data_IF_455928786926
#
_entry.id   IF_455928786926
#
_cell.length_a   1.000
_cell.length_b   1.000
_cell.length_c   1.000
_cell.angle_alpha   90.00
_cell.angle_beta   90.00
_cell.angle_gamma   90.00
#
_symmetry.space_group_name_H-M   'P 1'
#
loop_
_entity.id
_entity.type
_entity.pdbx_description
1 polymer ?
#
# COMPACT_ATOMS: atom_id res chain seq x y z
N UNK A 1 13.98 15.58 -6.10
CA UNK A 1 13.89 16.55 -7.30
C UNK A 1 15.20 15.73 -8.65
N UNK A 2 15.54 14.61 -8.56
CA UNK A 2 16.70 13.78 -9.39
C UNK A 2 15.80 13.30 -9.76
N UNK A 3 14.71 12.51 -9.11
CA UNK A 3 13.96 11.29 -9.83
C UNK A 3 13.21 11.85 -10.80
N UNK A 4 12.69 12.64 -11.06
CA UNK A 4 11.92 13.56 -11.87
C UNK A 4 12.35 14.19 -12.81
N UNK A 5 13.65 13.95 -13.15
CA UNK A 5 14.31 14.78 -14.62
C UNK A 5 14.55 13.17 -14.86
N UNK A 6 14.81 12.56 -14.83
CA UNK A 6 15.58 10.93 -15.76
C UNK A 6 13.86 10.25 -16.42
N UNK A 7 13.27 10.34 -15.27
CA UNK A 7 11.69 10.05 -16.33
C UNK A 7 11.37 11.08 -17.79
N UNK A 8 11.75 12.01 -17.35
CA UNK A 8 11.55 13.25 -18.53
C UNK A 8 12.71 13.17 -20.18
N UNK A 9 13.83 12.83 -19.86
CA UNK A 9 14.31 12.60 -20.93
C UNK A 9 14.02 11.36 -21.97
N UNK A 10 13.49 10.09 -21.07
CA UNK A 10 12.94 9.11 -22.04
C UNK A 10 11.93 9.53 -22.75
N UNK A 11 10.94 10.31 -23.02
CA UNK A 11 9.91 10.93 -23.70
C UNK A 11 10.37 11.27 -25.19
N UNK A 12 11.43 11.67 -25.24
CA UNK A 12 11.57 12.93 -26.70
C UNK A 12 12.06 11.94 -27.81
N UNK A 13 12.88 10.89 -27.35
CA UNK A 13 12.86 9.70 -28.22
C UNK A 13 11.94 8.88 -28.89
N UNK A 14 10.96 8.49 -28.56
CA UNK A 14 9.57 8.08 -28.77
C UNK A 14 8.49 8.42 -29.67
N UNK A 15 8.84 10.02 -29.94
CA UNK A 15 7.60 10.63 -30.84
C UNK A 15 8.38 10.50 -32.20
N UNK A 16 9.33 9.90 -32.29
CA UNK A 16 10.03 9.75 -33.56
C UNK A 16 9.68 7.92 -34.35
N UNK A 17 9.50 7.47 -33.68
CA UNK A 17 9.33 5.98 -33.85
C UNK A 17 7.46 5.62 -34.35
N UNK A 18 6.81 6.49 -33.79
CA UNK A 18 5.74 6.16 -33.59
C UNK A 18 4.76 6.58 -35.42
N UNK A 19 5.42 7.41 -36.13
CA UNK A 19 4.40 7.51 -37.58
C UNK A 19 4.65 6.52 -38.40
N UNK A 20 5.77 4.94 -38.37
CA UNK A 20 6.36 4.17 -39.30
C UNK A 20 5.70 2.79 -39.20
N UNK A 21 4.86 2.65 -37.53
CA UNK A 21 4.65 0.96 -37.34
C UNK A 21 3.17 1.29 -37.57
N UNK A 22 2.09 2.02 -37.92
CA UNK A 22 0.85 1.97 -37.88
C UNK A 22 -0.14 1.06 -39.34
N UNK A 23 1.44 0.60 -40.31
CA UNK A 23 1.31 -0.05 -41.59
C UNK A 23 1.26 -1.86 -41.15
N UNK A 24 1.28 -2.27 -40.49
CA UNK A 24 1.47 -3.82 -39.77
C UNK A 24 0.55 -4.51 -39.39
N UNK A 25 -1.02 -4.35 -40.01
CA UNK A 25 -1.88 -5.12 -38.98
C UNK A 25 -3.04 -5.08 -39.90
N UNK A 26 -3.70 -6.15 -40.63
CA UNK A 26 -4.34 -6.61 -41.75
C UNK A 26 -4.20 -7.97 -41.63
N UNK A 27 -4.08 -8.80 -40.53
CA UNK A 27 -4.38 -10.51 -40.96
C UNK A 27 -4.95 -11.05 -39.59
N UNK A 28 -4.63 -10.23 -38.49
CA UNK A 28 -5.54 -11.18 -37.03
C UNK A 28 -6.55 -10.32 -36.71
N UNK A 29 -7.83 -11.35 -36.87
CA UNK A 29 -9.33 -10.15 -36.10
C UNK A 29 -8.80 -9.43 -34.81
N UNK A 30 -9.63 -8.30 -34.84
CA UNK A 30 -9.27 -8.14 -33.07
C UNK A 30 -10.72 -9.28 -32.53
N UNK A 31 -9.83 -9.85 -32.04
CA UNK A 31 -11.13 -10.71 -31.00
C UNK A 31 -10.47 -10.12 -29.74
N UNK A 32 -12.15 -9.62 -29.38
CA UNK A 32 -12.46 -9.30 -28.14
C UNK A 32 -11.70 -10.36 -27.30
N UNK A 33 -10.36 -10.52 -26.93
CA UNK A 33 -9.68 -11.64 -25.97
C UNK A 33 -10.23 -10.75 -24.17
N UNK A 34 -11.40 -12.00 -24.35
CA UNK A 34 -11.56 -11.95 -22.62
C UNK A 34 -9.79 -12.36 -21.94
N UNK A 35 -9.24 -11.67 -21.39
CA UNK A 35 -8.02 -12.01 -21.08
C UNK A 35 -8.54 -13.27 -19.82
N UNK A 36 -8.17 -14.14 -19.51
CA UNK A 36 -7.78 -15.29 -18.50
C UNK A 36 -6.51 -15.95 -18.54
N UNK A 37 -6.69 -16.08 -16.88
CA UNK A 37 -5.86 -16.82 -16.19
C UNK A 37 -5.07 -17.75 -17.32
N UNK A 38 -3.88 -17.78 -17.41
CA UNK A 38 -2.70 -18.61 -18.00
C UNK A 38 -2.30 -19.55 -17.69
N UNK A 39 -2.03 -21.02 -17.70
CA UNK A 39 -1.57 -21.93 -16.58
C UNK A 39 0.09 -21.53 -17.33
N UNK A 40 1.23 -21.88 -16.40
CA UNK A 40 2.27 -21.61 -16.29
C UNK A 40 2.96 -23.08 -16.54
N UNK A 41 2.71 -24.02 -16.24
CA UNK A 41 2.81 -25.55 -16.85
C UNK A 41 2.87 -25.85 -18.00
N UNK A 42 1.73 -25.70 -18.59
CA UNK A 42 1.73 -25.59 -19.93
C UNK A 42 2.15 -24.71 -20.85
N UNK A 43 2.55 -23.27 -20.37
CA UNK A 43 3.31 -22.78 -20.97
C UNK A 43 4.66 -23.06 -21.23
N UNK A 44 5.06 -23.82 -19.92
CA UNK A 44 6.89 -23.92 -19.85
C UNK A 44 6.54 -25.27 -20.93
N UNK A 45 5.81 -26.50 -20.84
CA UNK A 45 5.42 -27.15 -21.76
C UNK A 45 5.84 -26.87 -23.35
N UNK A 46 5.03 -26.27 -23.47
CA UNK A 46 4.72 -25.71 -24.84
C UNK A 46 5.97 -24.60 -25.62
N UNK A 47 6.81 -24.25 -24.70
CA UNK A 47 7.97 -23.16 -24.77
C UNK A 47 9.06 -24.19 -25.32
N UNK A 48 9.10 -25.97 -25.02
CA UNK A 48 10.11 -26.90 -25.49
C UNK A 48 11.03 -26.75 -24.49
N UNK A 49 11.05 -26.52 -23.46
CA UNK A 49 12.17 -26.34 -22.51
C UNK A 49 12.87 -24.75 -22.31
N UNK A 50 12.60 -23.84 -23.74
CA UNK A 50 12.82 -22.48 -23.97
C UNK A 50 11.75 -21.41 -22.98
N UNK A 51 12.29 -21.72 -21.89
CA UNK A 51 10.90 -21.41 -20.86
C UNK A 51 11.64 -19.50 -20.78
N UNK A 52 12.71 -19.31 -20.70
CA UNK A 52 13.36 -17.69 -20.94
C UNK A 52 12.81 -17.01 -21.88
N UNK A 53 12.78 -17.59 -22.96
CA UNK A 53 12.56 -16.94 -24.62
C UNK A 53 11.48 -16.47 -24.69
N UNK A 54 10.39 -17.74 -23.98
CA UNK A 54 8.79 -17.44 -23.43
C UNK A 54 8.58 -16.01 -22.64
N UNK A 55 9.67 -15.97 -21.68
CA UNK A 55 9.41 -14.83 -20.73
C UNK A 55 9.79 -13.64 -21.59
N UNK A 56 10.60 -13.81 -22.15
CA UNK A 56 11.23 -12.40 -23.15
C UNK A 56 9.90 -11.65 -24.09
N UNK A 57 9.67 -12.63 -24.69
CA UNK A 57 8.47 -13.07 -25.37
C UNK A 57 7.53 -11.98 -24.55
N UNK A 58 7.03 -12.39 -23.59
CA UNK A 58 5.94 -11.69 -22.54
C UNK A 58 6.17 -10.70 -22.20
N UNK A 59 7.41 -10.20 -21.86
CA UNK A 59 8.35 -8.99 -21.24
C UNK A 59 8.20 -8.16 -22.74
N UNK A 60 8.36 -8.66 -23.89
CA UNK A 60 8.36 -7.85 -25.36
C UNK A 60 6.69 -7.36 -25.71
N UNK A 61 5.95 -7.95 -25.58
CA UNK A 61 4.87 -8.20 -25.95
C UNK A 61 3.76 -6.68 -24.72
N UNK A 62 4.41 -7.34 -23.15
CA UNK A 62 3.89 -6.41 -22.46
C UNK A 62 4.21 -4.36 -22.69
N UNK A 63 5.98 -4.67 -23.28
CA UNK A 63 6.68 -3.41 -23.55
C UNK A 63 6.01 -2.68 -24.81
N UNK A 64 5.45 -3.42 -25.46
CA UNK A 64 4.97 -3.15 -26.94
C UNK A 64 3.51 -2.58 -26.90
N UNK A 65 2.61 -3.65 -25.79
CA UNK A 65 1.22 -3.01 -25.73
C UNK A 65 1.23 -1.38 -25.87
N UNK A 66 0.95 -0.87 -27.35
CA UNK A 66 0.90 0.43 -27.54
C UNK A 66 -0.87 0.79 -27.14
N UNK A 67 -1.26 -0.07 -26.77
CA UNK A 67 -2.93 0.05 -25.91
C UNK A 67 -2.50 0.22 -24.68
N UNK A 68 -1.82 1.39 -24.15
CA UNK A 68 -2.36 1.32 -22.60
C UNK A 68 -3.61 1.70 -22.05
N UNK A 69 -4.74 0.61 -22.62
CA UNK A 69 -6.05 0.66 -21.90
C UNK A 69 -6.09 0.63 -20.73
N UNK A 70 -6.57 1.76 -19.84
CA UNK A 70 -6.74 1.49 -18.53
C UNK A 70 -7.75 0.58 -17.85
N UNK A 71 -7.46 -0.60 -17.47
CA UNK A 71 -8.37 -0.95 -16.89
C UNK A 71 -9.16 -0.35 -16.04
N UNK A 72 -10.65 -1.02 -16.26
CA UNK A 72 -11.60 -0.31 -15.42
C UNK A 72 -11.84 -0.96 -14.03
N UNK A 73 -12.61 -0.02 -12.74
CA UNK A 73 -12.57 -0.45 -11.54
C UNK A 73 -12.86 -1.80 -11.47
N UNK A 74 -12.51 -2.92 -10.84
CA UNK A 74 -12.24 -4.19 -10.37
C UNK A 74 -11.80 -5.03 -11.52
N UNK A 75 -11.16 -4.64 -12.47
CA UNK A 75 -10.86 -5.88 -13.75
C UNK A 75 -9.58 -5.65 -13.86
N UNK A 76 -8.77 -6.79 -14.27
CA UNK A 76 -7.16 -6.19 -15.04
C UNK A 76 -6.94 -5.64 -16.04
N UNK A 77 -5.91 -5.10 -16.37
CA UNK A 77 -5.51 -4.39 -17.47
C UNK A 77 -4.90 -5.83 -18.25
N UNK A 78 -4.87 -5.88 -19.74
CA UNK A 78 -4.59 -7.12 -20.49
C UNK A 78 -3.12 -7.67 -20.13
N UNK A 79 -2.15 -6.56 -19.81
CA UNK A 79 -0.67 -6.51 -19.58
C UNK A 79 -0.23 -7.36 -18.00
N UNK A 80 -1.86 -7.52 -17.21
CA UNK A 80 -1.18 -8.08 -16.31
C UNK A 80 -1.04 -9.52 -16.26
N UNK A 81 -2.45 -10.20 -17.15
CA UNK A 81 -1.80 -11.76 -17.25
C UNK A 81 -0.48 -11.96 -17.98
N UNK A 82 -0.07 -11.21 -18.42
CA UNK A 82 1.60 -11.19 -19.21
C UNK A 82 2.50 -11.14 -18.18
N UNK A 83 2.32 -10.66 -17.35
CA UNK A 83 3.63 -10.41 -16.24
C UNK A 83 3.02 -11.55 -15.63
N UNK A 84 1.46 -11.70 -14.92
CA UNK A 84 1.20 -12.83 -14.14
C UNK A 84 1.73 -14.24 -14.73
N UNK A 85 1.36 -14.17 -15.96
CA UNK A 85 2.19 -15.79 -16.49
C UNK A 85 3.80 -15.60 -16.35
N UNK A 86 4.14 -14.26 -17.03
CA UNK A 86 6.12 -14.56 -16.78
C UNK A 86 6.35 -14.70 -15.52
N UNK A 87 5.77 -14.17 -14.32
CA UNK A 87 6.20 -14.41 -13.16
C UNK A 87 5.85 -15.50 -11.92
N UNK A 88 4.60 -16.14 -12.94
CA UNK A 88 4.79 -17.99 -12.25
C UNK A 88 5.64 -18.82 -13.09
N UNK A 89 6.26 -18.09 -14.39
CA UNK A 89 7.39 -18.89 -15.19
C UNK A 89 8.31 -19.19 -14.94
N UNK A 90 8.90 -17.79 -14.66
CA UNK A 90 10.48 -17.53 -13.99
C UNK A 90 9.73 -16.39 -12.43
N UNK A 91 9.54 -16.84 -11.75
CA UNK A 91 9.67 -16.51 -10.06
C UNK A 91 10.84 -15.48 -9.56
N UNK A 92 12.09 -15.70 -10.51
CA UNK A 92 13.23 -14.86 -9.95
C UNK A 92 13.30 -13.83 -10.66
N UNK A 93 12.75 -13.25 -11.66
CA UNK A 93 12.74 -11.99 -12.39
C UNK A 93 12.51 -11.03 -11.60
N UNK A 94 13.17 -9.82 -11.02
CA UNK A 94 13.07 -8.90 -9.94
C UNK A 94 12.40 -7.84 -11.07
N UNK A 95 12.63 -7.69 -11.96
CA UNK A 95 12.09 -6.51 -12.51
C UNK A 95 10.92 -6.72 -13.54
N UNK A 96 10.37 -7.62 -13.63
CA UNK A 96 8.94 -8.24 -14.10
C UNK A 96 8.36 -7.55 -12.19
N UNK A 97 8.34 -7.72 -11.26
CA UNK A 97 7.69 -7.31 -9.96
C UNK A 97 7.72 -5.55 -10.28
N UNK A 98 9.12 -5.56 -10.17
CA UNK A 98 9.42 -4.20 -9.89
C UNK A 98 9.04 -2.83 -10.88
N UNK A 99 9.28 -3.52 -12.25
CA UNK A 99 8.78 -2.30 -13.32
C UNK A 99 6.78 -2.84 -13.82
N UNK A 100 6.43 -3.86 -13.70
CA UNK A 100 5.73 -4.45 -13.70
C UNK A 100 4.17 -3.99 -12.95
N UNK A 101 4.63 -3.68 -11.71
CA UNK A 101 3.83 -3.43 -10.72
C UNK A 101 3.90 -1.93 -11.21
N UNK A 102 4.39 -1.30 -11.19
CA UNK A 102 4.95 0.54 -11.41
C UNK A 102 3.57 1.08 -12.95
N UNK A 103 3.88 0.08 -13.79
CA UNK A 103 3.31 0.14 -14.98
C UNK A 103 1.68 -0.42 -14.61
N UNK A 104 1.66 -1.19 -13.92
CA UNK A 104 0.00 -1.62 -13.77
C UNK A 104 -0.73 -0.31 -13.19
N UNK A 105 -0.18 0.06 -11.56
CA UNK A 105 -0.62 1.07 -11.02
C UNK A 105 -0.44 2.44 -11.34
N UNK A 106 0.44 3.16 -12.00
CA UNK A 106 0.48 4.81 -12.50
C UNK A 106 0.02 4.58 -14.09
N UNK A 107 0.28 3.62 -15.31
CA UNK A 107 -0.05 3.72 -16.51
C UNK A 107 -1.54 3.51 -16.76
N UNK A 108 -1.65 2.24 -15.77
CA UNK A 108 -2.60 0.87 -16.19
C UNK A 108 -3.90 1.10 -15.38
N UNK A 109 -4.04 2.08 -14.47
CA UNK A 109 -5.44 2.03 -13.47
C UNK A 109 -5.47 0.38 -12.62
N UNK A 110 -4.46 -0.48 -13.08
CA UNK A 110 -4.91 -1.97 -12.42
C UNK A 110 -4.57 -1.81 -11.01
N UNK A 111 -4.62 -1.19 -9.89
CA UNK A 111 -4.07 -1.33 -8.72
C UNK A 111 -4.25 -2.66 -7.62
N UNK A 112 -5.32 -3.61 -8.47
CA UNK A 112 -5.61 -4.64 -8.00
C UNK A 112 -4.63 -5.83 -7.85
N UNK A 113 -4.15 -5.76 -9.52
CA UNK A 113 -2.78 -6.62 -10.12
C UNK A 113 -1.73 -6.00 -9.65
N UNK A 114 -1.68 -4.76 -10.00
CA UNK A 114 -0.09 -4.12 -8.76
C UNK A 114 0.07 -4.43 -7.70
N UNK A 115 -1.27 -5.05 -6.82
CA UNK A 115 -1.26 -5.84 -5.42
C UNK A 115 -0.67 -7.01 -5.74
N UNK A 116 -1.29 -7.82 -6.55
CA UNK A 116 -1.28 -8.67 -6.22
C UNK A 116 0.43 -9.36 -6.90
N UNK A 117 0.95 -8.90 -7.47
CA UNK A 117 1.80 -8.89 -8.69
C UNK A 117 3.11 -8.48 -7.75
N UNK A 118 3.18 -7.58 -7.00
CA UNK A 118 3.65 -6.70 -5.94
C UNK A 118 4.10 -7.87 -4.35
N UNK A 119 3.06 -8.73 -4.50
CA UNK A 119 2.92 -9.27 -3.11
C UNK A 119 3.29 -11.06 -3.79
N UNK A 120 3.38 -11.60 -5.15
CA UNK A 120 3.99 -12.06 -5.21
C UNK A 120 5.81 -12.65 -5.33
N UNK A 121 5.95 -11.32 -5.69
CA UNK A 121 7.51 -10.73 -5.82
C UNK A 121 7.82 -10.88 -4.35
N UNK A 122 7.09 -10.37 -3.22
CA UNK A 122 7.90 -10.20 -1.80
C UNK A 122 7.58 -11.87 -1.44
N UNK A 123 6.37 -12.83 -1.90
CA UNK A 123 6.46 -13.95 -1.34
C UNK A 123 7.67 -14.72 -2.01
N UNK A 124 8.23 -14.42 -3.09
CA UNK A 124 9.15 -15.23 -3.62
C UNK A 124 10.61 -14.88 -3.06
N UNK A 125 10.68 -13.39 -3.07
CA UNK A 125 11.78 -12.42 -2.08
C UNK A 125 11.70 -13.44 -0.64
N UNK A 126 10.72 -13.79 0.21
CA UNK A 126 10.82 -14.49 1.44
C UNK A 126 10.99 -15.72 1.93
N UNK A 127 10.42 -16.85 0.67
CA UNK A 127 9.94 -18.03 0.34
C UNK A 127 11.11 -18.93 -0.38
N UNK A 128 11.90 -18.25 -1.16
CA UNK A 128 12.07 -19.12 -2.41
C UNK A 128 13.67 -18.06 -2.67
N UNK A 129 13.61 -17.05 -2.55
CA UNK A 129 14.73 -16.06 -2.89
C UNK A 129 16.52 -16.95 -2.36
N UNK A 130 16.05 -17.40 -0.65
CA UNK A 130 17.28 -17.69 -0.25
C UNK A 130 18.00 -19.25 -0.55
N UNK A 131 16.92 -19.78 -1.36
CA UNK A 131 17.50 -21.02 -1.36
C UNK A 131 18.31 -21.14 -3.14
N UNK A 132 18.68 -19.46 -3.57
CA UNK A 132 19.73 -19.36 -4.31
C UNK A 132 21.20 -18.64 -4.00
N UNK A 133 22.18 -18.92 -4.55
CA UNK A 133 23.24 -18.58 -4.10
C UNK A 133 23.33 -17.08 -3.52
N UNK A 134 24.45 -17.13 -3.08
CA UNK A 134 24.58 -15.56 -2.90
C UNK A 134 24.83 -14.88 -3.99
N UNK A 135 26.04 -15.32 -5.22
CA UNK A 135 25.74 -14.19 -6.28
C UNK A 135 24.39 -14.13 -6.92
N UNK A 136 24.16 -15.38 -7.18
CA UNK A 136 22.42 -14.81 -8.16
C UNK A 136 21.79 -13.96 -7.54
N UNK A 137 21.37 -13.93 -5.83
CA UNK A 137 21.19 -12.73 -5.19
C UNK A 137 21.33 -11.41 -5.09
N UNK A 138 23.00 -11.37 -5.51
CA UNK A 138 23.28 -9.55 -5.27
C UNK A 138 23.37 -9.50 -7.22
N UNK A 139 23.75 -10.17 -7.91
CA UNK A 139 23.48 -10.06 -9.10
C UNK A 139 21.59 -9.67 -9.59
N UNK A 140 21.12 -10.51 -9.50
CA UNK A 140 19.41 -10.85 -10.37
C UNK A 140 18.08 -9.59 -8.71
N UNK A 141 18.69 -10.12 -7.20
CA UNK A 141 17.87 -9.15 -7.09
C UNK A 141 18.69 -8.36 -5.82
N UNK A 142 20.01 -7.37 -6.37
CA UNK A 142 20.25 -6.29 -5.67
C UNK A 142 19.88 -5.44 -4.50
N UNK A 143 18.53 -4.72 -4.88
CA UNK A 143 17.64 -4.32 -3.63
C UNK A 143 16.28 -4.75 -3.69
N UNK A 144 16.60 -6.07 -2.64
CA UNK A 144 15.07 -7.07 -2.09
C UNK A 144 14.59 -5.86 -1.29
N UNK A 145 15.27 -4.68 -0.32
CA UNK A 145 14.25 -3.93 0.24
C UNK A 145 13.21 -2.91 -0.39
N UNK A 146 13.29 -2.98 -1.91
CA UNK A 146 12.23 -2.33 -2.77
C UNK A 146 11.21 -2.90 -3.03
N UNK A 147 11.09 -4.14 -2.57
CA UNK A 147 10.20 -5.19 -3.02
C UNK A 147 8.36 -4.48 -1.42
N UNK A 148 8.90 -4.38 -0.18
CA UNK A 148 8.28 -4.40 0.35
C UNK A 148 8.29 -2.35 0.58
N UNK A 149 9.24 -1.63 0.05
CA UNK A 149 8.21 -0.34 -0.31
C UNK A 149 7.66 0.10 -0.98
N UNK A 150 7.38 -0.83 -2.17
CA UNK A 150 6.62 -0.40 -3.62
C UNK A 150 5.26 -1.22 -2.88
N UNK A 151 5.09 -2.65 -2.30
CA UNK A 151 4.02 -3.22 -1.85
C UNK A 151 3.54 -2.19 -0.98
N UNK A 152 4.43 -1.11 0.09
CA UNK A 152 3.83 -0.11 0.88
C UNK A 152 3.32 1.44 0.09
N UNK A 153 3.98 1.43 -1.24
CA UNK A 153 3.53 2.33 -1.34
C UNK A 153 1.92 2.23 -2.11
N UNK A 154 1.86 1.24 -2.90
CA UNK A 154 0.02 0.74 -3.21
C UNK A 154 -0.13 0.34 -2.57
N UNK A 155 -0.11 0.44 -1.00
CA UNK A 155 -1.18 0.03 0.15
C UNK A 155 -1.61 1.38 0.86
N UNK A 156 -0.43 1.80 0.94
CA UNK A 156 -0.81 3.59 1.09
C UNK A 156 -1.77 4.23 0.34
N UNK A 157 -1.32 4.29 -1.13
CA UNK A 157 -2.39 5.31 -2.02
C UNK A 157 -3.30 4.95 -2.79
N UNK A 158 -2.95 3.24 -2.90
CA UNK A 158 -4.00 2.98 -3.66
C UNK A 158 -5.48 2.38 -3.16
N UNK A 159 -5.56 2.16 -1.91
CA UNK A 159 -5.70 1.47 -0.89
C UNK A 159 -6.14 1.90 0.30
N UNK A 160 -5.95 3.07 0.64
CA UNK A 160 -5.73 3.88 2.01
C UNK A 160 -5.62 2.41 3.00
N UNK A 161 -4.13 2.00 2.98
CA UNK A 161 -4.23 0.54 4.05
C UNK A 161 -2.88 0.95 4.88
N UNK A 162 -2.78 2.22 5.08
CA UNK A 162 -1.66 2.43 6.35
C UNK A 162 -1.12 1.48 7.42
N UNK A 163 -1.57 1.04 7.41
CA UNK A 163 -1.67 -0.24 8.72
C UNK A 163 -0.82 -1.45 7.61
N UNK A 164 -1.28 -1.77 6.91
CA UNK A 164 -0.45 -2.74 5.85
C UNK A 164 0.61 -2.49 5.31
N UNK A 165 0.59 -1.04 4.73
CA UNK A 165 1.84 -0.03 4.39
C UNK A 165 2.97 -0.06 5.75
N UNK A 166 2.56 0.56 6.94
CA UNK A 166 3.70 0.22 7.85
C UNK A 166 4.10 -0.97 7.93
N UNK A 167 3.37 -1.60 8.44
CA UNK A 167 4.32 -3.49 7.95
C UNK A 167 5.24 -3.52 6.96
N UNK A 168 4.34 -3.20 5.80
CA UNK A 168 5.77 -3.26 5.09
C UNK A 168 6.75 -2.56 4.86
N UNK A 169 6.55 -1.40 5.43
CA UNK A 169 8.00 -0.31 5.39
C UNK A 169 8.85 -1.00 6.93
N UNK A 170 8.33 -1.34 8.00
CA UNK A 170 8.78 -2.45 8.92
C UNK A 170 9.82 -3.25 8.83
N UNK A 171 9.40 -4.07 7.44
CA UNK A 171 10.02 -5.25 6.48
C UNK A 171 10.82 -4.83 5.65
N UNK A 172 10.79 -3.87 5.64
CA UNK A 172 11.59 -3.15 4.13
C UNK A 172 12.72 -2.85 4.67
N UNK A 173 12.54 -2.25 6.56
CA UNK A 173 13.54 -1.45 7.41
C UNK A 173 14.16 -2.67 7.74
N UNK A 174 14.34 -3.54 7.99
CA UNK A 174 15.07 -4.71 8.18
C UNK A 174 16.29 -5.87 7.25
N UNK A 175 15.57 -5.17 5.91
CA UNK A 175 16.47 -5.67 4.98
C UNK A 175 17.63 -5.04 4.73
N UNK A 176 18.66 -5.72 5.17
CA UNK A 176 20.11 -4.92 4.59
C UNK A 176 19.98 -4.31 3.17
N UNK A 177 21.14 -3.35 3.26
CA UNK A 177 21.14 -2.20 2.10
C UNK A 177 19.84 -1.23 1.92
N UNK A 178 19.03 -1.36 2.79
CA UNK A 178 17.79 -0.36 2.84
C UNK A 178 18.78 1.14 3.00
N UNK A 179 17.98 2.35 2.46
CA UNK A 179 18.16 3.37 2.72
C UNK A 179 18.04 3.76 4.11
N UNK A 180 18.84 4.71 5.20
CA UNK A 180 18.78 5.23 6.66
C UNK A 180 17.41 5.42 7.02
N UNK A 181 16.70 6.16 5.82
CA UNK A 181 15.56 6.60 6.66
C UNK A 181 14.19 5.61 6.75
N UNK A 182 14.71 4.59 6.87
CA UNK A 182 13.42 3.60 6.94
C UNK A 182 13.54 3.14 8.12
N UNK A 183 14.68 2.77 8.74
CA UNK A 183 14.74 2.79 10.25
C UNK A 183 13.89 3.37 10.77
N UNK A 184 14.39 4.81 10.69
CA UNK A 184 13.48 5.72 11.73
C UNK A 184 12.22 5.77 11.43
N UNK A 185 11.70 5.45 9.75
CA UNK A 185 10.47 5.29 9.68
C UNK A 185 9.45 3.90 10.66
N UNK A 186 10.36 3.20 10.44
CA UNK A 186 9.56 1.79 10.83
C UNK A 186 9.57 2.22 12.64
N UNK A 187 10.61 2.55 12.68
CA UNK A 187 10.81 3.00 14.42
C UNK A 187 9.25 3.41 14.76
N UNK A 188 9.04 4.87 13.95
CA UNK A 188 8.22 5.89 14.53
C UNK A 188 6.41 4.75 14.54
N UNK A 189 7.25 4.17 12.82
CA UNK A 189 5.36 3.53 12.87
C UNK A 189 5.18 2.16 13.86
N UNK A 190 6.24 1.75 14.53
CA UNK A 190 6.02 0.77 15.56
C UNK A 190 5.65 1.14 16.86
N UNK A 191 5.69 2.40 17.21
CA UNK A 191 5.14 3.10 18.60
C UNK A 191 3.56 2.84 18.41
N UNK A 192 3.18 3.18 20.05
CA UNK A 192 1.74 3.56 20.03
C UNK A 192 1.17 4.86 19.63
N UNK A 193 0.43 4.62 18.49
CA UNK A 193 -0.13 6.00 17.56
C UNK A 193 0.80 6.18 16.55
N UNK A 194 1.72 5.71 16.54
CA UNK A 194 2.68 6.15 15.58
C UNK A 194 2.33 6.08 14.13
N UNK A 195 1.48 5.81 13.96
CA UNK A 195 0.52 5.48 12.68
C UNK A 195 -0.08 6.85 12.38
N UNK A 196 -0.56 7.37 13.05
CA UNK A 196 -1.52 8.63 13.42
C UNK A 196 -0.98 10.32 12.73
N UNK A 197 0.80 10.04 13.22
CA UNK A 197 1.56 10.57 13.84
C UNK A 197 1.98 10.85 12.07
N UNK A 198 2.44 9.52 11.53
CA UNK A 198 3.02 9.73 10.41
C UNK A 198 1.92 9.90 9.26
N UNK A 199 0.71 9.35 9.34
CA UNK A 199 -0.53 9.95 8.76
C UNK A 199 -0.83 11.29 8.73
N UNK A 200 -0.57 11.68 9.88
CA UNK A 200 -0.39 13.27 10.09
C UNK A 200 0.42 13.97 8.97
N UNK A 201 1.96 13.76 9.42
CA UNK A 201 2.86 14.22 8.35
C UNK A 201 2.78 14.62 7.21
N UNK A 202 2.11 12.24 6.96
CA UNK A 202 1.74 12.61 5.10
C UNK A 202 0.68 13.23 4.43
N UNK A 203 -0.08 13.63 5.66
CA UNK A 203 -1.51 14.56 5.05
C UNK A 203 -0.52 16.26 5.10
N UNK A 204 0.09 16.53 5.99
CA UNK A 204 0.31 18.11 6.07
C UNK A 204 1.42 18.28 4.59
N UNK A 205 2.18 17.35 4.52
CA UNK A 205 3.06 17.27 3.40
C UNK A 205 1.71 17.05 2.05
N UNK A 206 1.18 16.92 1.40
CA UNK A 206 0.10 16.66 1.04
C UNK A 206 -0.19 17.97 0.22
N UNK A 207 -0.74 18.81 1.69
CA UNK A 207 -1.53 19.88 1.88
C UNK A 207 -1.01 20.51 1.37
N UNK A 208 0.61 20.80 1.58
CA UNK A 208 1.74 21.88 0.91
C UNK A 208 1.46 21.64 -0.65
N UNK A 209 2.10 20.46 -1.00
CA UNK A 209 1.93 20.47 -2.33
C UNK A 209 0.92 20.58 -3.23
N UNK A 210 -0.50 20.51 -3.08
CA UNK A 210 -1.56 20.31 -3.20
C UNK A 210 -2.15 21.15 -4.50
N UNK A 211 -2.08 20.70 -5.65
CA UNK A 211 -1.98 21.16 -6.66
C UNK A 211 -2.84 22.15 -7.26
N UNK A 212 -3.94 22.90 -6.23
CA UNK A 212 -5.23 23.71 -6.20
C UNK A 212 -6.04 23.42 -5.06
N UNK A 213 -6.50 24.30 -4.73
CA UNK A 213 -7.53 25.07 -3.48
C UNK A 213 -8.38 23.71 -3.54
N UNK A 214 -8.89 22.97 -4.32
CA UNK A 214 -10.68 22.09 -3.86
C UNK A 214 -9.50 20.56 -3.37
N UNK A 215 -8.50 20.41 -3.89
CA UNK A 215 -7.99 19.61 -3.54
C UNK A 215 -7.17 19.49 -2.07
N UNK A 216 -6.50 20.68 -1.77
CA UNK A 216 -6.69 21.46 -0.23
C UNK A 216 -7.40 21.35 0.61
N UNK A 217 -8.46 21.69 0.48
CA UNK A 217 -9.89 21.64 1.24
C UNK A 217 -10.06 19.87 1.59
N UNK A 218 -10.63 19.48 0.38
CA UNK A 218 -10.28 17.72 0.69
C UNK A 218 -9.19 17.05 1.58
N UNK A 219 -7.91 17.62 1.00
CA UNK A 219 -7.60 17.04 2.02
C UNK A 219 -6.88 17.66 3.92
N UNK A 220 -7.48 18.98 3.99
CA UNK A 220 -7.94 19.27 5.06
C UNK A 220 -8.87 19.14 6.29
N UNK A 221 -9.95 18.58 5.57
CA UNK A 221 -10.83 17.79 5.62
C UNK A 221 -10.56 16.38 6.54
N UNK A 222 -9.60 15.67 5.51
CA UNK A 222 -9.15 14.26 6.08
C UNK A 222 -8.40 14.48 6.93
N UNK A 223 -7.03 15.62 7.26
CA UNK A 223 -6.91 15.73 8.66
C UNK A 223 -7.19 16.07 9.69
N UNK A 224 -8.38 16.30 9.83
CA UNK A 224 -9.28 16.94 10.74
C UNK A 224 -9.97 15.49 11.30
N UNK A 225 -10.28 14.75 10.56
CA UNK A 225 -11.13 13.52 10.44
C UNK A 225 -10.13 12.38 11.52
N UNK A 226 -8.96 12.42 10.41
CA UNK A 226 -7.52 11.65 11.05
C UNK A 226 -7.16 12.07 12.73
N UNK A 227 -7.12 13.32 13.30
CA UNK A 227 -7.12 14.07 14.18
C UNK A 227 -7.65 13.56 15.29
N UNK A 228 -9.11 13.69 15.18
CA UNK A 228 -10.08 13.03 16.14
C UNK A 228 -9.87 11.70 15.97
N UNK A 229 -9.42 10.37 15.01
CA UNK A 229 -9.16 9.19 15.45
C UNK A 229 -8.64 9.44 16.26
N UNK A 230 -6.93 9.85 15.98
CA UNK A 230 -5.69 10.07 16.77
C UNK A 230 -5.82 10.41 17.87
N UNK A 231 -7.08 10.94 18.97
CA UNK A 231 -7.06 11.45 19.79
C UNK A 231 -8.03 10.40 20.45
N UNK A 232 -8.90 9.85 19.71
CA UNK A 232 -9.54 8.95 20.36
C UNK A 232 -9.81 7.85 20.75
N UNK A 233 -7.87 7.44 20.10
CA UNK A 233 -6.80 6.46 19.74
C UNK A 233 -6.14 6.56 21.36
N UNK A 234 -5.66 7.46 21.38
CA UNK A 234 -4.76 8.55 22.44
C UNK A 234 -5.78 8.15 24.03
N UNK A 235 -6.79 8.39 23.83
CA UNK A 235 -7.76 8.81 24.92
C UNK A 235 -8.34 6.93 25.41
N UNK A 236 -8.57 5.99 24.48
CA UNK A 236 -9.26 4.89 24.40
C UNK A 236 -7.51 4.13 24.95
N UNK A 237 -6.19 4.48 24.81
CA UNK A 237 -4.98 3.55 25.15
C UNK A 237 -5.05 4.53 26.28
N UNK A 238 -5.09 5.25 26.93
CA UNK A 238 -4.56 6.01 28.13
C UNK A 238 -5.98 5.22 29.35
N UNK A 239 -7.23 5.45 28.92
CA UNK A 239 -7.89 4.83 29.62
C UNK A 239 -8.30 3.30 30.01
N UNK A 240 -7.27 2.79 28.73
CA UNK A 240 -7.30 1.08 28.77
C UNK A 240 -6.03 1.46 29.96
N UNK A 241 -4.76 1.81 30.11
CA UNK A 241 -3.90 1.34 31.09
C UNK A 241 -4.43 1.94 32.23
N UNK A 242 -5.46 3.13 32.55
CA UNK A 242 -6.18 3.66 33.77
C UNK A 242 -6.82 2.50 34.22
N UNK A 243 -7.71 1.45 33.72
CA UNK A 243 -8.32 0.17 34.16
C UNK A 243 -7.60 -0.69 34.59
N UNK A 244 -6.58 -1.02 33.48
CA UNK A 244 -4.88 -2.01 34.52
C UNK A 244 -4.50 -2.01 35.52
N UNK A 245 -4.79 -0.62 36.31
CA UNK A 245 -4.08 -0.32 37.51
C UNK A 245 -5.65 -0.66 38.77
N UNK A 246 -6.15 -1.09 37.98
CA UNK A 246 -7.73 -1.62 39.11
C UNK A 246 -8.00 -2.83 38.98
N UNK A 247 -7.13 -3.89 39.71
CA UNK A 247 -7.61 -5.07 39.95
C UNK A 247 -8.94 -6.52 40.08
N UNK A 248 -9.92 -5.30 40.51
CA UNK A 248 -11.06 -5.37 40.89
C UNK A 248 -12.16 -5.30 39.78
N UNK A 249 -11.33 -4.57 38.60
CA UNK A 249 -12.11 -4.71 37.66
C UNK A 249 -12.27 -5.47 36.80
N UNK A 250 -10.59 -6.00 36.61
CA UNK A 250 -10.68 -7.49 35.77
C UNK A 250 -11.24 -8.84 36.47
N UNK A 251 -12.02 -8.71 37.97
CA UNK A 251 -12.21 -9.67 38.45
C UNK A 251 -13.85 -10.01 38.08
N UNK A 252 -14.43 -9.11 37.46
CA UNK A 252 -15.93 -8.91 37.79
C UNK A 252 -16.13 -9.30 35.71
N UNK A 253 -16.45 -10.23 34.92
CA UNK A 253 -16.94 -9.77 34.12
C UNK A 253 -18.16 -10.51 34.12
N UNK A 254 -19.24 -9.96 33.30
CA UNK A 254 -19.57 -8.51 32.54
C UNK A 254 -19.68 -7.51 33.54
N UNK A 255 -19.06 -6.25 33.02
CA UNK A 255 -19.52 -5.32 34.34
C UNK A 255 -21.13 -4.62 33.61
N UNK A 256 -21.65 -4.22 35.04
CA UNK A 256 -22.78 -3.12 34.83
C UNK A 256 -22.21 -1.90 34.26
N UNK A 257 -23.21 -1.61 33.38
CA UNK A 257 -23.18 0.08 32.66
C UNK A 257 -22.55 1.20 33.92
N UNK A 258 -23.23 0.98 35.01
CA UNK A 258 -23.27 2.35 36.15
C UNK A 258 -21.18 2.05 36.79
N UNK A 259 -21.14 0.80 36.90
CA UNK A 259 -19.16 0.86 37.18
C UNK A 259 -18.89 0.83 36.05
N UNK A 260 -19.07 0.79 34.53
CA UNK A 260 -17.94 1.31 33.90
C UNK A 260 -18.38 3.27 33.71
N UNK A 261 -19.52 3.72 33.89
CA UNK A 261 -19.53 5.10 33.78
C UNK A 261 -18.92 5.59 35.39
N UNK A 262 -18.62 5.04 36.80
CA UNK A 262 -17.78 5.40 37.79
C UNK A 262 -16.78 5.62 37.30
N UNK A 263 -15.99 4.49 36.53
CA UNK A 263 -14.72 4.57 36.27
C UNK A 263 -14.04 5.66 35.23
N UNK A 264 -15.09 5.74 34.36
CA UNK A 264 -15.26 6.74 33.25
C UNK A 264 -15.22 8.13 33.86
N UNK A 265 -15.86 8.87 34.99
CA UNK A 265 -15.92 9.66 35.73
C UNK A 265 -14.42 9.82 36.12
N UNK A 266 -13.92 8.95 37.03
CA UNK A 266 -12.97 8.39 37.93
C UNK A 266 -11.82 9.24 36.82
N UNK A 267 -11.80 8.47 35.87
CA UNK A 267 -10.68 8.56 34.65
C UNK A 267 -10.57 10.03 33.95
N UNK A 268 -11.48 11.14 33.78
CA UNK A 268 -11.97 12.21 33.19
C UNK A 268 -11.46 13.00 34.26
N UNK A 269 -12.22 13.05 35.79
CA UNK A 269 -11.44 13.76 37.33
C UNK A 269 -9.54 13.52 36.84
N UNK A 270 -9.71 12.49 36.98
CA UNK A 270 -7.64 12.77 37.43
C UNK A 270 -6.68 13.05 36.57
N UNK A 271 -7.22 12.36 35.26
CA UNK A 271 -6.39 12.81 34.13
C UNK A 271 -6.32 14.26 33.44
N UNK A 272 -7.69 15.08 33.82
CA UNK A 272 -8.21 16.63 33.54
C UNK A 272 -8.61 16.81 32.17
N UNK A 273 -8.74 15.89 31.49
CA UNK A 273 -9.89 15.55 30.10
C UNK A 273 -10.89 16.25 30.57
N UNK A 274 -11.01 17.77 29.60
CA UNK A 274 -12.40 18.09 29.00
C UNK A 274 -13.63 16.68 28.29
N UNK A 275 -14.80 17.19 28.86
CA UNK A 275 -15.89 16.44 28.18
C UNK A 275 -15.68 16.93 26.89
N UNK A 276 -15.79 17.73 26.24
CA UNK A 276 -15.61 18.60 25.04
C UNK A 276 -14.33 18.31 24.34
N UNK A 277 -14.74 17.88 22.79
CA UNK A 277 -13.96 17.87 21.75
C UNK A 277 -13.11 18.99 21.25
N UNK A 278 -12.11 19.19 20.53
CA UNK A 278 -11.43 19.84 20.07
C UNK A 278 -12.02 20.71 19.10
N UNK A 279 -13.31 20.22 18.54
CA UNK A 279 -13.74 20.31 17.04
C UNK A 279 -15.45 20.71 17.75
N UNK A 280 -15.58 21.08 19.14
CA UNK A 280 -16.79 21.79 19.76
C UNK A 280 -18.26 20.44 20.00
N UNK A 281 -17.73 18.88 19.48
CA UNK A 281 -18.66 18.37 19.83
C UNK A 281 -18.34 17.17 21.86
N UNK A 282 -18.60 16.45 22.06
CA UNK A 282 -18.10 15.69 22.84
C UNK A 282 -17.59 14.42 23.08
N UNK A 283 -16.65 13.76 23.97
CA UNK A 283 -16.56 12.63 24.57
C UNK A 283 -17.08 11.89 25.30
N UNK A 284 -17.47 10.50 24.76
CA UNK A 284 -19.05 9.94 25.26
C UNK A 284 -18.30 8.38 25.29
N UNK A 285 -18.67 7.21 26.21
CA UNK A 285 -18.08 6.38 26.36
C UNK A 285 -19.31 5.54 25.81
N UNK A 286 -18.92 4.38 24.91
CA UNK A 286 -19.96 3.62 24.08
C UNK A 286 -20.12 2.12 25.10
N UNK A 287 -21.27 1.40 24.86
CA UNK A 287 -21.63 0.17 25.49
C UNK A 287 -20.10 -0.87 25.69
N UNK A 288 -19.52 -0.71 24.77
CA UNK A 288 -18.23 -1.57 24.18
C UNK A 288 -17.66 -1.33 24.99
N UNK A 289 -17.63 -0.33 25.83
CA UNK A 289 -15.95 0.65 26.88
C UNK A 289 -14.98 1.25 26.13
N UNK A 290 -15.41 1.80 24.53
CA UNK A 290 -14.70 2.71 23.71
C UNK A 290 -15.41 4.22 23.78
N UNK A 291 -14.02 4.97 24.03
CA UNK A 291 -14.42 6.57 24.07
C UNK A 291 -14.58 6.66 22.84
N UNK A 292 -15.91 7.38 22.45
CA UNK A 292 -16.16 8.21 21.21
C UNK A 292 -16.48 9.48 20.80
N UNK A 293 -16.21 10.16 20.22
CA UNK A 293 -16.85 11.25 19.66
C UNK A 293 -18.37 11.82 19.15
N UNK A 294 -18.69 12.79 19.70
CA UNK A 294 -20.41 12.89 18.78
C UNK A 294 -20.05 13.96 18.00
N UNK A 295 -18.76 14.39 16.71
CA UNK A 295 -18.07 14.56 16.29
C UNK A 295 -18.22 13.87 14.77
N UNK A 296 -19.04 13.52 14.12
CA UNK A 296 -18.73 12.69 13.06
C UNK A 296 -16.86 12.61 12.34
N UNK A 297 -16.91 11.51 12.02
CA UNK A 297 -15.38 11.39 11.12
C UNK A 297 -15.42 10.63 10.65
N UNK A 298 -14.35 10.15 9.28
CA UNK A 298 -14.47 9.54 8.70
C UNK A 298 -12.86 8.69 8.54
N UNK A 299 -13.37 7.41 8.41
CA UNK A 299 -11.64 6.93 7.99
C UNK A 299 -10.62 7.41 7.45
N UNK A 300 -9.93 7.60 7.56
CA UNK A 300 -8.61 7.78 6.89
C UNK A 300 -7.09 7.52 6.88
N UNK A 301 -6.95 7.10 5.26
CA UNK A 301 -5.71 5.91 5.59
C UNK A 301 -5.97 4.72 6.09
N UNK A 302 -7.17 4.42 6.57
CA UNK A 302 -7.14 2.34 7.09
C UNK A 302 -7.40 2.80 8.50
N UNK A 303 -7.22 4.16 9.42
CA UNK A 303 -7.33 4.60 10.43
C UNK A 303 -8.42 5.10 11.01
N UNK A 304 -9.05 4.55 11.82
CA UNK A 304 -10.33 5.09 12.74
C UNK A 304 -10.00 6.18 13.55
#
# INVERSE_FOLDING_TARGET
MLLVFFTFLFFLTQGFFQEKLQRISAYTETLTVHAEKRNADLFKIFSFGHAPVGVDWLLIRFLASTSYIKATEGEHALAYYDLDLATEVDSAFFELYMGGTNILVVILNDKTGARELIGRGNDFRKNELWQYSSEFQKVFWPFPWQVPILQAYVLLFEFDDLLGASKAFQEAAKIPGGPPYLQNLAARLEKPGGQYEVGMRLLNFMIQTAPNEMAKEALEKKKRSLFIGQTLFGMNFAYKNFLDTFPEYHKKRPFSGEEIRKYWKKFMFENGYSIKDPWGGEFYLGENGQIHSSIPHEKVLGLE
#
